data_IF_972925315576
#
_entry.id   IF_972925315576
#
_cell.length_a   1.000
_cell.length_b   1.000
_cell.length_c   1.000
_cell.angle_alpha   90.00
_cell.angle_beta   90.00
_cell.angle_gamma   90.00
#
_symmetry.space_group_name_H-M   'P 1'
#
loop_
_entity.id
_entity.type
_entity.pdbx_description
1 polymer ?
#
# COMPACT_ATOMS: atom_id res chain seq x y z
N UNK A 1 -0.85 -19.40 -26.05
CA UNK A 1 -0.66 -18.20 -25.09
C UNK A 1 0.08 -18.26 -23.97
N UNK A 2 1.29 -18.42 -23.59
CA UNK A 2 2.00 -18.40 -22.47
C UNK A 2 1.61 -17.59 -21.66
N UNK A 3 1.06 -18.91 -20.80
CA UNK A 3 0.64 -17.73 -19.39
C UNK A 3 1.95 -17.90 -18.15
N UNK A 4 2.66 -16.41 -18.56
CA UNK A 4 3.50 -16.27 -17.53
C UNK A 4 3.00 -16.18 -16.16
N UNK A 5 3.14 -16.89 -15.59
CA UNK A 5 3.05 -17.10 -13.78
C UNK A 5 3.63 -16.13 -13.79
N UNK A 6 3.25 -15.25 -13.40
CA UNK A 6 4.88 -14.32 -12.67
C UNK A 6 4.99 -14.63 -11.28
N UNK A 7 6.04 -14.77 -11.28
CA UNK A 7 6.77 -15.08 -9.74
C UNK A 7 6.31 -14.23 -8.61
N UNK A 8 6.04 -15.16 -7.52
CA UNK A 8 5.76 -14.67 -5.98
C UNK A 8 6.41 -13.62 -5.87
N UNK A 9 6.18 -12.19 -5.06
CA UNK A 9 6.52 -11.13 -4.87
C UNK A 9 7.93 -11.92 -3.53
N UNK A 10 9.56 -11.86 -3.78
CA UNK A 10 9.91 -11.95 -2.52
C UNK A 10 9.87 -11.00 -1.19
N UNK A 11 8.94 -10.59 -0.79
CA UNK A 11 8.95 -9.58 0.78
C UNK A 11 10.34 -9.99 1.71
N UNK A 12 11.27 -11.07 1.54
CA UNK A 12 12.14 -11.18 2.11
C UNK A 12 13.12 -9.51 2.69
N UNK A 13 13.16 -8.91 1.64
CA UNK A 13 13.77 -7.45 2.02
C UNK A 13 12.81 -6.77 2.50
N UNK A 14 11.52 -6.75 2.72
CA UNK A 14 10.81 -6.04 3.84
C UNK A 14 10.42 -6.69 5.00
N UNK A 15 11.03 -8.00 5.37
CA UNK A 15 10.59 -8.62 6.63
C UNK A 15 11.99 -8.52 7.68
N UNK A 16 12.67 -7.79 6.69
CA UNK A 16 13.82 -7.14 8.21
C UNK A 16 13.49 -6.12 8.58
N UNK A 17 12.45 -5.51 8.32
CA UNK A 17 12.45 -3.92 8.79
C UNK A 17 10.76 -4.20 9.59
N UNK A 18 10.54 -4.99 10.50
CA UNK A 18 9.69 -5.17 11.20
C UNK A 18 9.19 -3.77 12.32
N UNK A 19 7.77 -2.56 11.77
CA UNK A 19 7.92 -1.65 12.99
C UNK A 19 7.13 -2.13 14.00
N UNK A 20 6.11 -2.84 14.14
CA UNK A 20 5.39 -3.62 15.32
C UNK A 20 4.81 -4.73 14.85
N UNK A 21 4.42 -5.36 16.11
CA UNK A 21 3.41 -6.52 16.07
C UNK A 21 2.82 -6.27 17.31
N UNK A 22 1.29 -6.36 17.57
CA UNK A 22 0.20 -5.92 18.55
C UNK A 22 -0.61 -7.26 18.21
N UNK A 23 -1.32 -7.62 19.98
CA UNK A 23 -2.61 -8.22 19.60
C UNK A 23 -3.92 -7.38 20.01
N UNK A 24 -3.02 -5.79 21.19
CA UNK A 24 -4.55 -5.08 21.51
C UNK A 24 -5.02 -3.90 20.19
N UNK A 25 -6.26 -3.76 20.31
CA UNK A 25 -7.04 -3.05 19.39
C UNK A 25 -6.70 -1.96 19.20
N UNK A 26 -6.53 -1.11 20.42
CA UNK A 26 -5.98 0.25 20.40
C UNK A 26 -4.45 0.46 20.18
N UNK A 27 -3.48 -0.36 20.81
CA UNK A 27 -2.46 -0.20 20.34
C UNK A 27 -2.15 -0.58 18.80
N UNK A 28 -2.65 -1.08 18.23
CA UNK A 28 -2.92 -1.76 16.64
C UNK A 28 -2.94 -0.21 16.20
N UNK A 29 -4.51 0.39 15.95
CA UNK A 29 -4.69 1.12 15.86
C UNK A 29 -4.08 2.27 15.84
N UNK A 30 -3.45 2.96 17.18
CA UNK A 30 -2.49 4.32 17.20
C UNK A 30 -1.29 4.17 16.34
N UNK A 31 -0.64 2.80 16.46
CA UNK A 31 0.76 2.49 15.41
C UNK A 31 0.34 2.61 14.32
N UNK A 32 -0.93 1.97 13.78
CA UNK A 32 -1.19 2.21 12.23
C UNK A 32 -1.71 4.41 11.91
N UNK A 33 -1.99 4.41 12.57
CA UNK A 33 -2.61 6.08 12.27
C UNK A 33 -1.78 6.80 12.15
N UNK A 34 -0.30 6.51 13.29
CA UNK A 34 0.90 7.49 12.81
C UNK A 34 1.93 6.89 11.93
N UNK A 35 1.45 5.89 11.15
CA UNK A 35 1.96 5.46 9.79
C UNK A 35 1.29 6.05 8.50
N UNK A 36 0.24 6.24 8.44
CA UNK A 36 -1.04 6.55 7.62
C UNK A 36 -1.80 8.13 7.19
N UNK A 37 -2.97 7.45 8.39
CA UNK A 37 -3.52 9.06 8.74
C UNK A 37 -4.44 8.61 10.23
N UNK A 38 -4.75 9.17 10.60
CA UNK A 38 -5.85 9.38 11.66
C UNK A 38 -7.42 8.55 10.97
N UNK A 39 -7.82 7.43 11.63
CA UNK A 39 -8.73 7.03 10.96
C UNK A 39 -9.56 6.30 11.80
N UNK A 40 -11.21 6.58 11.63
CA UNK A 40 -11.88 5.01 12.46
C UNK A 40 -11.64 3.61 12.45
N UNK A 41 -11.21 2.46 12.96
CA UNK A 41 -11.38 1.48 12.83
C UNK A 41 -12.45 0.57 13.74
N UNK A 42 -12.89 -0.07 12.77
CA UNK A 42 -14.11 -1.08 13.64
C UNK A 42 -13.97 -2.39 13.44
N UNK A 43 -13.43 -3.27 14.82
CA UNK A 43 -13.05 -4.56 14.97
C UNK A 43 -14.33 -5.48 14.34
N UNK A 44 -14.44 -6.04 13.50
CA UNK A 44 -15.98 -6.97 13.06
C UNK A 44 -15.90 -8.20 13.38
N UNK A 45 -14.53 -8.89 13.71
CA UNK A 45 -14.65 -10.22 14.29
C UNK A 45 -12.90 -10.71 13.81
N UNK A 46 -12.97 -12.20 14.65
CA UNK A 46 -11.65 -12.91 14.41
C UNK A 46 -11.04 -12.12 15.60
N UNK A 47 -9.75 -12.69 15.57
CA UNK A 47 -8.63 -12.68 16.67
C UNK A 47 -7.71 -11.33 16.22
N UNK A 48 -7.50 -10.02 16.99
CA UNK A 48 -6.05 -9.27 16.58
C UNK A 48 -5.01 -10.07 16.79
N UNK A 49 -3.98 -9.85 15.46
CA UNK A 49 -2.85 -10.19 15.48
C UNK A 49 -1.92 -9.42 14.26
N UNK A 50 -2.18 -8.08 14.81
CA UNK A 50 -1.06 -6.86 13.70
C UNK A 50 -0.25 -7.67 13.94
N UNK A 51 0.66 -7.00 12.31
CA UNK A 51 2.00 -6.82 11.86
C UNK A 51 2.00 -5.99 11.20
N UNK A 52 3.10 -5.01 10.95
CA UNK A 52 3.82 -4.10 10.16
C UNK A 52 5.10 -4.05 9.75
N UNK A 53 5.26 -4.30 8.98
CA UNK A 53 6.52 -4.00 8.22
C UNK A 53 6.79 -2.94 7.72
N UNK A 54 7.76 -1.97 7.02
CA UNK A 54 7.60 -0.92 6.68
C UNK A 54 9.56 -0.56 6.16
N UNK A 55 9.48 -0.35 4.76
CA UNK A 55 10.78 0.06 4.50
C UNK A 55 10.83 1.11 3.66
N UNK A 56 12.06 1.65 3.46
CA UNK A 56 11.61 2.95 2.90
C UNK A 56 12.79 3.06 1.41
N UNK A 57 12.28 3.72 0.57
CA UNK A 57 13.02 3.88 -0.67
C UNK A 57 13.36 5.27 -1.04
N UNK A 58 14.32 6.32 -1.03
CA UNK A 58 13.91 7.29 -0.88
C UNK A 58 12.72 7.89 -0.29
N UNK A 59 12.05 8.71 -1.48
CA UNK A 59 10.84 8.97 -0.43
C UNK A 59 9.64 8.10 -0.71
N UNK A 60 9.73 6.80 -1.30
CA UNK A 60 8.68 5.93 -1.17
C UNK A 60 8.54 5.15 0.07
N UNK A 61 7.43 5.24 0.36
CA UNK A 61 7.33 3.76 1.95
C UNK A 61 6.46 2.57 1.41
N UNK A 62 7.43 1.35 1.04
CA UNK A 62 6.66 0.67 1.77
C UNK A 62 6.10 -0.11 2.65
N UNK A 63 5.13 -0.55 2.96
CA UNK A 63 4.38 -1.32 3.84
C UNK A 63 3.87 -2.62 3.80
N UNK A 64 3.87 -3.62 4.41
CA UNK A 64 2.93 -4.90 4.64
C UNK A 64 2.04 -4.49 5.29
N UNK A 65 1.23 -4.81 5.94
CA UNK A 65 -0.03 -4.65 7.12
C UNK A 65 -1.12 -5.50 6.70
N UNK A 66 -1.16 -6.82 8.08
CA UNK A 66 -2.12 -7.42 8.52
C UNK A 66 -2.44 -7.11 9.87
N UNK A 67 -4.15 -7.32 9.69
CA UNK A 67 -4.57 -7.15 11.48
C UNK A 67 -5.00 -8.47 11.94
N UNK A 68 -5.06 -9.27 10.98
CA UNK A 68 -5.66 -10.53 11.73
C UNK A 68 -6.85 -10.73 11.72
N UNK A 69 -7.69 -10.04 12.29
CA UNK A 69 -9.09 -9.79 12.68
C UNK A 69 -9.66 -9.15 11.10
N UNK A 70 -10.73 -9.94 11.15
CA UNK A 70 -12.11 -8.52 10.02
C UNK A 70 -11.98 -7.15 10.62
N UNK A 71 -11.74 -6.19 9.85
CA UNK A 71 -11.67 -5.28 10.02
C UNK A 71 -12.70 -3.97 9.33
N UNK A 72 -13.02 -2.67 9.84
CA UNK A 72 -13.62 -1.61 8.50
C UNK A 72 -12.49 -0.40 8.66
N UNK A 73 -12.18 0.53 7.91
CA UNK A 73 -11.55 1.29 8.21
C UNK A 73 -12.15 2.40 7.46
N UNK A 74 -12.35 3.29 8.15
CA UNK A 74 -12.58 5.09 7.63
C UNK A 74 -11.70 5.80 7.96
N UNK A 75 -11.15 5.90 7.07
CA UNK A 75 -9.65 7.23 6.98
C UNK A 75 -10.39 8.56 7.06
N UNK A 76 -9.90 9.49 8.23
CA UNK A 76 -10.19 10.96 8.21
C UNK A 76 -9.62 11.40 6.67
N UNK A 77 -9.65 12.25 6.09
CA UNK A 77 -8.90 12.94 4.44
C UNK A 77 -7.87 12.84 4.93
N UNK A 78 -7.17 11.86 4.10
CA UNK A 78 -5.31 12.19 4.44
C UNK A 78 -5.23 12.97 3.10
N UNK A 79 -3.75 13.79 3.57
CA UNK A 79 -3.23 15.07 3.21
C UNK A 79 -2.43 14.35 1.80
N UNK A 80 -2.14 15.00 0.65
CA UNK A 80 -1.01 15.10 -0.50
C UNK A 80 -0.08 13.60 -0.29
N UNK A 81 -0.90 12.72 -0.15
CA UNK A 81 -0.18 11.16 -0.99
C UNK A 81 -1.56 10.44 -1.59
N UNK A 82 -1.10 9.58 -2.18
CA UNK A 82 -2.10 8.08 -2.69
C UNK A 82 -1.33 7.13 -2.19
N UNK A 83 -2.07 6.17 -2.07
CA UNK A 83 -1.56 4.70 -1.57
C UNK A 83 -1.95 3.95 -3.32
N UNK A 84 -1.28 2.50 -3.36
CA UNK A 84 -1.47 1.55 -3.89
C UNK A 84 -1.03 0.43 -3.56
N UNK A 85 -2.46 0.05 -3.36
CA UNK A 85 -2.75 -1.37 -2.63
C UNK A 85 -2.75 -2.53 -3.10
N UNK A 86 -1.54 -3.47 -2.60
CA UNK A 86 -1.67 -5.14 -3.29
C UNK A 86 -2.31 -5.84 -2.51
N UNK A 87 -3.33 -6.44 -2.62
CA UNK A 87 -3.85 -8.01 -2.02
C UNK A 87 -2.77 -9.16 -1.91
N UNK A 88 -2.13 -9.18 -1.04
CA UNK A 88 -1.06 -10.77 -0.89
C UNK A 88 -1.82 -11.81 -0.25
N UNK A 89 -2.80 -12.00 0.54
CA UNK A 89 -3.69 -12.73 1.03
C UNK A 89 -4.80 -11.93 1.35
N UNK A 90 -5.98 -12.75 1.44
CA UNK A 90 -7.76 -12.65 1.78
C UNK A 90 -8.16 -11.85 0.53
N UNK A 91 -8.71 -10.93 1.03
CA UNK A 91 -10.17 -9.92 0.16
C UNK A 91 -9.89 -8.73 1.02
N UNK A 92 -9.89 -7.54 0.27
CA UNK A 92 -10.22 -6.14 0.89
C UNK A 92 -11.10 -5.59 0.18
N UNK A 93 -12.34 -4.97 0.50
CA UNK A 93 -13.20 -4.02 -0.58
C UNK A 93 -12.69 -2.36 0.14
N UNK A 94 -12.98 -2.14 -1.02
CA UNK A 94 -12.94 -0.62 -1.03
C UNK A 94 -13.76 0.30 -1.52
N UNK A 95 -14.72 1.12 -0.91
CA UNK A 95 -15.56 2.31 -1.17
C UNK A 95 -15.27 3.65 -1.08
N UNK A 96 -15.71 4.23 -2.51
CA UNK A 96 -15.01 5.60 -2.07
C UNK A 96 -16.36 6.12 -3.53
N UNK A 97 -16.34 7.28 -2.92
CA UNK A 97 -17.85 7.82 -4.03
C UNK A 97 -18.31 7.32 -4.89
N UNK A 98 -18.98 6.33 -3.88
CA UNK A 98 -20.67 5.65 -4.68
C UNK A 98 -19.56 4.41 -5.51
N UNK A 99 -18.52 4.32 -5.37
CA UNK A 99 -17.80 3.22 -6.39
C UNK A 99 -17.60 1.96 -5.15
N UNK A 100 -17.69 0.87 -5.39
CA UNK A 100 -17.28 -0.18 -5.08
C UNK A 100 -16.13 -0.86 -5.76
N UNK A 101 -15.34 -1.44 -5.30
CA UNK A 101 -14.07 -1.80 -5.54
C UNK A 101 -13.77 -3.13 -5.00
N UNK A 102 -13.28 -4.44 -4.80
CA UNK A 102 -12.71 -5.90 -4.67
C UNK A 102 -11.63 -6.20 -4.95
N UNK A 103 -10.75 -5.80 -4.16
CA UNK A 103 -9.49 -6.94 -4.60
C UNK A 103 -9.10 -7.94 -3.39
N UNK A 104 -9.32 -9.28 -4.71
CA UNK A 104 -8.48 -10.28 -4.31
C UNK A 104 -7.31 -10.77 -4.59
N UNK A 105 -6.67 -11.22 -4.08
CA UNK A 105 -5.41 -11.90 -3.89
C UNK A 105 -4.89 -11.71 -5.45
N UNK A 106 -3.82 -11.15 -5.37
CA UNK A 106 -2.76 -10.41 -6.81
C UNK A 106 -3.45 -8.97 -7.16
N UNK A 107 -4.50 -8.90 -7.07
CA UNK A 107 -4.84 -7.82 -7.66
C UNK A 107 -4.47 -6.22 -6.67
N UNK A 108 -4.34 -4.93 -7.68
CA UNK A 108 -4.25 -4.11 -6.99
C UNK A 108 -4.76 -3.24 -7.36
N UNK A 109 -5.07 -1.97 -6.45
CA UNK A 109 -5.85 -0.44 -6.97
C UNK A 109 -4.64 0.79 -6.11
N UNK A 110 -5.20 1.80 -6.94
CA UNK A 110 -4.78 2.97 -6.57
C UNK A 110 -5.87 3.19 -5.74
N UNK A 111 -5.62 4.18 -4.50
CA UNK A 111 -6.54 4.82 -3.81
C UNK A 111 -6.07 6.80 -3.01
N UNK A 112 -6.76 7.55 -3.58
CA UNK A 112 -6.63 8.61 -3.75
C UNK A 112 -7.47 9.21 -2.37
N UNK A 113 -7.09 10.30 -1.60
CA UNK A 113 -7.64 11.21 -0.61
C UNK A 113 -9.13 11.10 -1.10
N UNK A 114 -9.84 10.67 -0.02
CA UNK A 114 -11.77 11.08 -0.07
C UNK A 114 -12.24 11.33 1.07
N UNK A 115 -13.37 12.53 1.55
CA UNK A 115 -13.76 12.22 2.37
C UNK A 115 -14.79 10.86 2.68
N UNK A 116 -15.30 10.00 1.70
CA UNK A 116 -16.49 9.01 2.07
C UNK A 116 -15.44 7.69 1.27
N UNK A 117 -14.12 7.52 1.86
CA UNK A 117 -13.67 6.73 2.02
C UNK A 117 -13.51 5.21 2.82
N UNK A 118 -13.71 4.14 2.96
CA UNK A 118 -14.39 2.89 3.18
C UNK A 118 -13.48 1.89 2.92
N UNK A 119 -12.98 0.86 3.98
CA UNK A 119 -12.05 0.19 3.14
C UNK A 119 -13.09 -1.28 4.29
N UNK A 120 -13.06 -2.54 3.99
CA UNK A 120 -13.33 -3.25 4.61
C UNK A 120 -12.22 -4.77 4.39
N UNK A 121 -11.37 -5.33 5.08
CA UNK A 121 -10.64 -6.22 5.23
C UNK A 121 -11.09 -7.50 5.96
N UNK A 122 -11.20 -8.92 4.85
CA UNK A 122 -11.85 -10.04 5.79
C UNK A 122 -10.31 -10.42 6.73
N UNK A 123 -11.09 -11.40 7.62
CA UNK A 123 -10.35 -11.90 8.51
C UNK A 123 -8.72 -12.56 7.54
N UNK A 124 -7.66 -12.24 8.38
CA UNK A 124 -6.54 -12.54 7.94
C UNK A 124 -6.10 -12.26 6.36
N UNK A 125 -6.68 -10.87 6.08
CA UNK A 125 -6.31 -10.10 4.74
C UNK A 125 -4.87 -9.64 5.18
N UNK A 126 -4.23 -10.01 4.27
CA UNK A 126 -2.63 -9.00 4.09
C UNK A 126 -2.58 -8.01 2.89
N UNK A 127 -2.08 -6.98 3.32
CA UNK A 127 -1.94 -5.94 1.93
C UNK A 127 -0.30 -5.36 1.88
N UNK A 128 -0.03 -5.54 0.57
CA UNK A 128 1.40 -4.60 0.70
C UNK A 128 0.87 -2.70 -0.26
N UNK A 129 1.45 -1.93 0.10
CA UNK A 129 0.58 -1.07 0.32
C UNK A 129 1.63 0.00 -0.22
N UNK A 130 2.00 0.48 -0.88
CA UNK A 130 3.19 1.77 -1.17
C UNK A 130 2.31 2.83 -0.93
N UNK A 131 3.01 3.89 -0.28
CA UNK A 131 2.85 5.58 0.06
C UNK A 131 3.45 6.03 -0.75
N UNK A 132 2.90 6.76 -2.02
CA UNK A 132 3.57 8.07 -3.13
C UNK A 132 3.46 9.34 -2.70
N UNK A 133 4.21 9.79 -1.94
CA UNK A 133 3.63 11.39 -1.81
C UNK A 133 3.27 12.72 -2.85
N UNK A 134 2.17 13.43 -2.73
CA UNK A 134 1.56 14.15 -4.07
C UNK A 134 3.32 14.96 -4.09
N UNK A 135 3.79 15.27 -3.76
CA UNK A 135 5.29 16.20 -4.26
C UNK A 135 5.20 15.17 -5.42
N UNK A 136 5.91 13.92 -5.05
CA UNK A 136 6.40 13.15 -6.03
C UNK A 136 5.34 12.68 -7.15
N UNK A 137 4.56 13.00 -7.26
CA UNK A 137 3.35 12.49 -8.53
C UNK A 137 3.20 14.25 -9.12
N UNK A 138 3.01 15.23 -8.40
CA UNK A 138 3.09 17.06 -9.04
C UNK A 138 4.73 16.90 -10.04
N UNK A 139 5.93 16.03 -9.37
CA UNK A 139 6.50 16.25 -10.35
C UNK A 139 7.09 15.21 -11.34
N UNK A 140 6.59 14.20 -10.92
CA UNK A 140 6.50 13.40 -12.19
C UNK A 140 5.48 13.55 -13.30
N UNK A 141 4.24 13.91 -12.82
CA UNK A 141 3.06 14.57 -13.80
C UNK A 141 2.76 15.75 -14.53
N UNK A 142 4.09 16.67 -13.91
CA UNK A 142 4.44 18.33 -14.08
C UNK A 142 2.63 18.89 -13.51
N UNK A 143 1.94 18.33 -12.90
CA UNK A 143 0.64 18.72 -12.81
C UNK A 143 0.93 19.14 -11.13
N UNK A 144 0.24 20.58 -10.75
CA UNK A 144 0.07 20.93 -9.35
C UNK A 144 -0.80 20.06 -8.79
N UNK A 145 -2.38 20.25 -9.29
CA UNK A 145 -2.89 19.27 -8.75
C UNK A 145 -3.23 17.70 -9.25
N UNK A 146 -2.09 16.81 -9.15
CA UNK A 146 -2.14 15.45 -9.51
C UNK A 146 -3.05 14.40 -8.31
N UNK A 147 -2.77 14.49 -7.31
CA UNK A 147 -3.45 14.02 -6.18
C UNK A 147 -4.28 14.16 -6.55
N UNK A 148 -5.46 15.11 -6.60
CA UNK A 148 -7.13 15.48 -6.50
C UNK A 148 -7.65 14.68 -8.01
N UNK A 149 -6.83 14.45 -8.89
CA UNK A 149 -6.94 14.36 -10.12
C UNK A 149 -7.43 13.09 -10.30
N UNK A 150 -6.59 11.94 -9.31
CA UNK A 150 -6.49 10.57 -9.70
C UNK A 150 -8.13 10.30 -9.03
N UNK A 151 -8.36 8.92 -9.61
CA UNK A 151 -9.87 8.51 -9.16
C UNK A 151 -9.96 8.49 -7.89
N UNK A 152 -11.08 8.26 -7.26
CA UNK A 152 -10.84 8.08 -5.63
C UNK A 152 -10.94 6.30 -5.35
N UNK A 153 -10.76 5.64 -6.13
CA UNK A 153 -10.05 4.12 -6.33
C UNK A 153 -10.32 3.43 -8.17
N UNK A 154 -9.22 3.06 -8.04
CA UNK A 154 -9.01 2.57 -9.34
C UNK A 154 -8.31 1.11 -9.28
N UNK A 155 -8.80 -0.06 -9.97
CA UNK A 155 -8.23 -1.57 -10.01
C UNK A 155 -7.16 -1.05 -11.21
N UNK A 156 -5.95 -1.47 -11.19
CA UNK A 156 -5.47 -1.71 -11.81
C UNK A 156 -5.48 -2.67 -13.01
N UNK A 157 -5.15 -2.61 -14.62
CA UNK A 157 -5.51 -3.07 -15.68
C UNK A 157 -4.92 -4.86 -15.32
N UNK A 158 -5.45 -5.51 -16.01
CA UNK A 158 -4.70 -6.85 -15.53
C UNK A 158 -3.78 -6.76 -16.66
N UNK A 159 -3.46 -6.23 -17.90
CA UNK A 159 -2.20 -6.28 -18.01
C UNK A 159 -0.92 -5.64 -17.65
N UNK A 160 -1.04 -4.78 -17.14
CA UNK A 160 -0.52 -4.04 -15.61
C UNK A 160 -0.23 -4.34 -14.54
N UNK A 161 -0.58 -5.47 -14.51
CA UNK A 161 -0.36 -6.24 -12.87
C UNK A 161 1.09 -7.04 -13.51
N UNK A 162 1.46 -7.65 -14.02
CA UNK A 162 2.86 -7.93 -14.26
C UNK A 162 3.63 -6.56 -14.62
N UNK A 163 3.97 -5.83 -15.07
CA UNK A 163 4.79 -4.39 -14.71
C UNK A 163 4.58 -4.42 -13.44
N UNK A 164 3.91 -3.78 -13.12
CA UNK A 164 3.68 -3.30 -11.75
C UNK A 164 4.06 -3.99 -10.39
N UNK A 165 3.56 -5.59 -10.71
CA UNK A 165 4.95 -6.46 -9.41
C UNK A 165 6.43 -6.33 -10.01
N UNK A 166 6.71 -6.66 -11.49
CA UNK A 166 8.40 -6.43 -11.57
C UNK A 166 8.73 -4.82 -10.71
N UNK A 167 8.12 -3.71 -10.65
CA UNK A 167 8.44 -2.08 -10.29
C UNK A 167 8.27 -2.48 -8.88
N UNK A 168 7.44 -3.09 -8.53
CA UNK A 168 7.68 -3.73 -6.68
C UNK A 168 8.45 -4.42 -6.20
N UNK A 169 9.08 -5.37 -7.38
CA UNK A 169 9.73 -6.23 -6.71
C UNK A 169 11.70 -5.78 -6.46
N UNK A 170 11.89 -5.04 -7.34
CA UNK A 170 12.73 -4.00 -7.95
C UNK A 170 13.27 -2.86 -6.57
N UNK A 171 11.29 -2.41 -6.68
CA UNK A 171 11.67 -1.45 -5.34
C UNK A 171 11.99 -2.00 -3.69
N UNK A 172 11.56 -3.24 -3.64
CA UNK A 172 11.78 -4.08 -2.44
C UNK A 172 13.59 -4.68 -2.59
N UNK A 173 13.93 -4.75 -3.64
CA UNK A 173 14.99 -5.09 -3.81
C UNK A 173 16.22 -3.47 -3.64
N UNK A 174 15.77 -3.10 -3.92
CA UNK A 174 16.21 -0.96 -3.30
C UNK A 174 16.70 -0.65 -1.88
N UNK A 175 15.06 -1.46 -1.44
CA UNK A 175 15.34 -1.31 -0.03
C UNK A 175 16.21 -2.06 0.56
N UNK A 176 17.07 -2.93 0.46
CA UNK A 176 18.36 -3.55 1.02
C UNK A 176 19.26 -3.70 0.14
N UNK A 177 19.53 -2.72 -0.83
CA UNK A 177 21.20 -2.52 -1.10
C UNK A 177 21.93 -2.13 -0.75
N UNK A 178 23.35 -2.29 -0.15
CA UNK A 178 24.15 -1.70 0.88
C UNK A 178 24.42 -0.59 -0.01
N UNK A 179 24.60 0.39 0.52
CA UNK A 179 25.01 1.69 0.43
C UNK A 179 24.62 2.80 1.36
N UNK A 180 24.81 4.15 0.81
CA UNK A 180 24.18 5.31 1.47
C UNK A 180 22.64 5.87 1.23
N UNK A 181 21.98 6.33 1.86
CA UNK A 181 20.74 6.91 1.11
C UNK A 181 20.57 7.76 -0.36
N UNK A 182 21.64 7.88 -0.64
CA UNK A 182 21.88 9.12 -1.73
C UNK A 182 21.80 7.56 -3.19
N UNK A 183 22.31 6.88 -2.72
CA UNK A 183 23.17 5.66 -4.20
C UNK A 183 21.78 4.71 -3.82
N UNK A 184 20.72 4.55 -2.76
CA UNK A 184 19.35 4.01 -3.29
C UNK A 184 18.72 4.70 -3.72
N UNK A 185 18.60 6.62 -3.55
CA UNK A 185 17.65 7.57 -3.77
C UNK A 185 17.70 7.32 -5.89
N UNK A 186 19.27 7.67 -5.42
CA UNK A 186 19.74 7.75 -7.08
C UNK A 186 18.72 6.39 -8.44
N UNK A 187 19.22 5.30 -7.41
CA UNK A 187 18.32 4.19 -7.92
C UNK A 187 16.97 4.38 -8.42
N UNK A 188 16.40 4.35 -6.91
CA UNK A 188 15.06 4.12 -7.38
C UNK A 188 14.42 5.70 -8.27
N UNK A 189 14.96 6.79 -8.43
CA UNK A 189 14.76 7.58 -9.14
C UNK A 189 14.63 7.35 -10.78
N UNK A 190 15.81 6.06 -10.94
CA UNK A 190 16.26 5.84 -12.08
C UNK A 190 14.88 4.84 -12.93
N UNK A 191 14.09 4.54 -11.20
CA UNK A 191 12.80 3.08 -12.09
C UNK A 191 11.34 3.82 -12.45
N UNK A 192 12.19 5.61 -11.42
CA UNK A 192 10.23 6.43 -12.04
C UNK A 192 10.84 6.74 -13.56
N UNK A 193 12.21 6.96 -14.07
CA UNK A 193 11.86 7.58 -15.33
C UNK A 193 12.37 7.09 -16.46
N UNK A 194 11.51 5.29 -16.32
CA UNK A 194 11.50 4.54 -17.10
C UNK A 194 10.04 4.38 -17.48
#
# INVERSE_FOLDING_TARGET
>A
MTNLSSAPLDLAPLYRHCLFRSREPMDSHERVAREFSDHNLDWKGGSVDTVMYRARASRLSVVMLRYGAEIEIRPKPFDDFALMHLTLQGVAEIEADGCRTVLHRGRSAVIAPRRNLRMRWQQGSEQLILKVPGSLLRECTGTPDAVSRLPATALLPTHAEPQWLALMQSLLHATALPGDEATRTAWVLSLIHI
#
